data_IF_267394910930
#
_entry.id   IF_267394910930
#
_cell.length_a   1.000
_cell.length_b   1.000
_cell.length_c   1.000
_cell.angle_alpha   90.00
_cell.angle_beta   90.00
_cell.angle_gamma   90.00
#
_symmetry.space_group_name_H-M   'P 1'
#
loop_
_entity.id
_entity.type
_entity.pdbx_description
1 polymer ?
#
# COMPACT_ATOMS: atom_id res chain seq x y z
N UNK A 1 17.71 -6.25 -12.97
CA UNK A 1 17.20 -5.37 -13.73
C UNK A 1 15.44 -6.19 -13.15
N UNK A 2 15.30 -7.07 -13.14
CA UNK A 2 13.36 -7.47 -12.45
C UNK A 2 12.92 -6.56 -11.36
N UNK A 3 13.80 -6.71 -10.32
CA UNK A 3 13.39 -5.72 -9.10
C UNK A 3 13.05 -4.43 -9.04
N UNK A 4 13.82 -3.76 -10.34
CA UNK A 4 13.57 -2.07 -10.82
C UNK A 4 12.29 -2.00 -11.24
N UNK A 5 11.39 -3.14 -12.16
CA UNK A 5 10.24 -2.95 -12.44
C UNK A 5 9.14 -3.37 -11.41
N UNK A 6 9.42 -4.19 -10.75
CA UNK A 6 8.35 -4.19 -9.54
C UNK A 6 8.22 -3.02 -8.58
N UNK A 7 9.38 -2.10 -8.42
CA UNK A 7 9.06 -0.81 -7.74
C UNK A 7 8.41 0.55 -8.72
N UNK A 8 8.76 0.32 -10.27
CA UNK A 8 8.36 1.03 -10.65
C UNK A 8 6.61 0.97 -10.91
N UNK A 9 6.07 -0.25 -10.76
CA UNK A 9 4.70 -0.83 -10.59
C UNK A 9 4.15 -0.33 -9.39
N UNK A 10 5.00 -0.77 -8.49
CA UNK A 10 4.47 -0.48 -6.47
C UNK A 10 4.04 1.65 -6.90
N UNK A 11 5.57 1.96 -7.46
CA UNK A 11 4.84 3.60 -7.92
C UNK A 11 3.99 3.99 -8.58
N UNK A 12 3.56 3.19 -9.78
CA UNK A 12 2.89 3.75 -10.70
C UNK A 12 1.64 3.40 -10.41
N UNK A 13 1.07 2.53 -9.56
CA UNK A 13 -0.48 1.92 -8.65
C UNK A 13 -0.64 2.99 -7.62
N UNK A 14 0.41 3.62 -7.02
CA UNK A 14 0.37 4.92 -5.87
C UNK A 14 -0.32 5.68 -6.67
N UNK A 15 0.15 6.16 -7.78
CA UNK A 15 -0.28 7.60 -8.84
C UNK A 15 -1.39 7.32 -9.44
N UNK A 16 -1.68 5.97 -9.46
CA UNK A 16 -3.13 6.04 -10.12
C UNK A 16 -4.10 6.00 -8.74
N UNK A 17 -3.96 5.51 -7.72
CA UNK A 17 -4.61 5.64 -6.59
C UNK A 17 -4.70 7.20 -5.89
N UNK A 18 -3.63 7.78 -6.21
CA UNK A 18 -3.94 9.54 -5.84
C UNK A 18 -4.58 9.82 -7.05
N UNK A 19 -4.71 9.49 -8.40
CA UNK A 19 -5.40 10.41 -9.40
C UNK A 19 -7.14 10.35 -9.11
N UNK A 20 -7.30 8.60 -8.39
CA UNK A 20 -8.78 8.74 -8.48
C UNK A 20 -9.19 8.76 -6.79
N UNK A 21 -8.02 9.46 -5.92
CA UNK A 21 -8.92 10.21 -4.79
C UNK A 21 -8.48 8.88 -3.47
N UNK A 22 -8.08 8.00 -3.94
CA UNK A 22 -8.17 6.86 -3.26
C UNK A 22 -6.79 6.91 -2.36
N UNK A 23 -5.63 7.49 -2.43
CA UNK A 23 -4.44 7.57 -1.82
C UNK A 23 -4.42 7.56 -0.68
N UNK A 24 -3.96 7.12 0.71
CA UNK A 24 -3.81 6.66 1.50
C UNK A 24 -5.05 5.89 2.38
N UNK A 25 -5.60 5.06 1.45
CA UNK A 25 -6.85 4.10 1.90
C UNK A 25 -5.88 3.06 1.90
N UNK A 26 -6.20 1.95 2.60
CA UNK A 26 -6.09 0.62 2.82
C UNK A 26 -6.55 -0.14 2.03
N UNK A 27 -5.97 -0.67 1.18
CA UNK A 27 -6.54 -1.69 0.11
C UNK A 27 -7.58 -3.37 0.40
N UNK A 28 -7.42 -3.45 1.93
CA UNK A 28 -7.75 -4.70 2.65
C UNK A 28 -8.81 -4.09 3.59
N UNK A 29 -8.95 -3.19 3.94
CA UNK A 29 -9.80 -3.08 5.26
C UNK A 29 -10.17 -1.38 5.46
N UNK A 30 -9.88 -0.51 4.45
CA UNK A 30 -10.54 0.41 4.00
C UNK A 30 -9.99 1.29 5.04
N UNK A 31 -9.22 1.32 5.94
CA UNK A 31 -8.90 2.05 7.16
C UNK A 31 -7.73 2.93 6.67
N UNK A 32 -7.77 4.36 6.88
CA UNK A 32 -6.35 5.28 6.50
C UNK A 32 -5.32 4.90 6.81
N UNK A 33 -4.01 5.35 5.89
CA UNK A 33 -2.88 4.39 5.89
C UNK A 33 -2.44 5.70 6.84
N UNK A 34 -1.69 5.18 8.20
CA UNK A 34 -0.59 6.16 8.85
C UNK A 34 -0.10 7.37 8.26
N UNK A 35 0.01 8.64 8.05
CA UNK A 35 1.20 9.85 7.72
C UNK A 35 2.10 9.34 7.29
N UNK A 36 2.71 9.51 8.48
CA UNK A 36 4.39 9.30 8.67
C UNK A 36 4.61 7.88 8.00
N UNK A 37 3.75 6.48 7.62
CA UNK A 37 4.17 5.43 7.15
C UNK A 37 3.95 6.08 5.17
N UNK A 38 3.45 6.90 4.75
CA UNK A 38 2.90 7.14 3.43
C UNK A 38 4.09 8.20 3.43
N UNK A 39 4.77 8.56 4.09
CA UNK A 39 5.73 9.51 4.16
C UNK A 39 7.12 8.93 4.00
N UNK A 40 7.44 7.67 4.65
CA UNK A 40 8.58 6.35 4.75
C UNK A 40 8.47 5.50 3.02
N UNK A 41 7.11 5.72 3.02
CA UNK A 41 6.67 4.45 1.86
C UNK A 41 5.68 5.02 0.75
N UNK A 42 5.98 6.07 0.26
CA UNK A 42 4.68 6.74 -0.53
C UNK A 42 3.82 5.63 -1.03
N UNK A 43 4.75 4.55 -1.67
CA UNK A 43 3.55 3.37 -2.82
C UNK A 43 3.06 2.25 -1.31
N UNK A 44 2.93 2.72 -0.80
CA UNK A 44 2.35 1.58 0.56
C UNK A 44 0.76 1.11 -0.04
N UNK A 45 0.20 0.19 0.41
CA UNK A 45 -1.31 -0.46 -0.18
C UNK A 45 -1.96 -1.02 1.11
N UNK A 46 -0.74 -0.50 2.20
CA UNK A 46 -1.76 -1.44 3.21
C UNK A 46 -1.53 -0.78 4.22
N UNK A 47 -2.30 -0.59 5.37
CA UNK A 47 -1.66 0.09 7.05
C UNK A 47 -0.81 -0.98 7.61
N UNK A 48 0.15 -0.93 8.72
CA UNK A 48 0.66 -1.41 9.38
C UNK A 48 -0.16 -2.84 9.90
N UNK A 49 -1.20 -3.03 10.44
CA UNK A 49 -1.78 -4.26 10.46
C UNK A 49 -2.21 -4.70 9.29
N UNK A 50 -2.77 -4.52 8.36
CA UNK A 50 -2.66 -5.53 7.13
C UNK A 50 -2.06 -5.79 6.70
N UNK A 51 -0.49 -5.10 6.28
CA UNK A 51 0.49 -5.42 5.91
C UNK A 51 1.75 -6.94 6.87
N UNK A 52 1.56 -6.71 8.18
CA UNK A 52 1.72 -7.66 9.42
C UNK A 52 0.90 -8.66 9.07
N UNK A 53 -0.47 -8.77 8.83
CA UNK A 53 -1.15 -10.31 8.44
C UNK A 53 -0.54 -10.56 7.08
N UNK A 54 -0.48 -10.06 6.24
CA UNK A 54 0.17 -10.04 4.60
C UNK A 54 1.37 -11.35 5.10
N UNK A 55 2.06 -10.44 5.44
CA UNK A 55 3.70 -10.84 5.46
C UNK A 55 3.89 -12.14 6.66
N UNK A 56 3.05 -12.08 7.72
CA UNK A 56 3.00 -13.93 8.08
C UNK A 56 1.66 -14.82 7.73
N UNK A 57 1.42 -14.33 6.37
CA UNK A 57 0.77 -15.42 5.46
C UNK A 57 -0.87 -15.79 6.38
N UNK A 58 -1.47 -14.62 6.94
CA UNK A 58 -2.25 -14.50 7.94
C UNK A 58 -3.68 -13.60 6.89
N UNK A 59 -4.76 -14.40 7.04
CA UNK A 59 -5.75 -14.19 6.18
C UNK A 59 -6.58 -12.54 6.56
N UNK A 60 -6.17 -11.71 5.34
CA UNK A 60 -6.61 -10.10 5.39
C UNK A 60 -8.10 -10.08 5.36
N UNK A 61 -8.52 -8.80 6.26
CA UNK A 61 -10.09 -8.29 6.32
C UNK A 61 -10.45 -7.87 4.82
N UNK A 62 -11.64 -8.04 4.58
CA UNK A 62 -12.30 -7.85 3.02
C UNK A 62 -12.81 -6.59 3.31
#
# INVERSE_FOLDING_TARGET
>A
LQSVFEQLDEVRGALQRLKAGEYGACLACGSVIDAGRLQLVPEARHCLSCQQLQDSGAELPR
#
